data_IF_080584459626
#
_entry.id   IF_080584459626
#
_cell.length_a   1.000
_cell.length_b   1.000
_cell.length_c   1.000
_cell.angle_alpha   90.00
_cell.angle_beta   90.00
_cell.angle_gamma   90.00
#
_symmetry.space_group_name_H-M   'P 1'
#
loop_
_entity.id
_entity.type
_entity.pdbx_description
1 polymer ?
#
# COMPACT_ATOMS: atom_id res chain seq x y z
N UNK A 1 5.99 3.19 17.68
CA UNK A 1 7.29 2.13 17.60
C UNK A 1 7.05 2.22 15.63
N UNK A 2 7.58 2.67 15.16
CA UNK A 2 7.38 3.42 13.32
C UNK A 2 7.14 2.16 12.66
N UNK A 3 7.89 0.82 13.36
CA UNK A 3 7.19 -0.95 12.16
C UNK A 3 5.94 -0.58 12.33
N UNK A 4 5.55 -0.87 13.66
CA UNK A 4 4.22 -1.72 13.83
C UNK A 4 3.02 -0.73 12.62
N UNK A 5 3.22 0.83 13.33
CA UNK A 5 2.24 1.71 12.54
C UNK A 5 2.58 1.81 10.82
N UNK A 6 3.61 0.95 10.55
CA UNK A 6 4.07 1.28 8.86
C UNK A 6 3.41 0.17 8.53
N UNK A 7 3.21 -0.84 9.13
CA UNK A 7 2.77 -2.42 8.62
C UNK A 7 0.87 -1.83 8.47
N UNK A 8 0.51 -1.50 9.91
CA UNK A 8 -1.08 -1.01 10.11
C UNK A 8 -1.47 0.08 8.70
N UNK A 9 -0.60 0.89 8.23
CA UNK A 9 -0.84 2.21 7.22
C UNK A 9 -0.65 1.20 6.10
N UNK A 10 0.01 0.65 5.53
CA UNK A 10 0.45 -0.58 4.35
C UNK A 10 -1.06 -0.98 4.44
N UNK A 11 -1.56 -1.55 5.50
CA UNK A 11 -2.96 -2.78 5.62
C UNK A 11 -4.07 -1.15 4.86
N UNK A 12 -3.76 -0.72 5.71
CA UNK A 12 -5.25 0.59 6.04
C UNK A 12 -5.18 0.72 4.20
N UNK A 13 -3.98 0.97 3.53
CA UNK A 13 -3.52 1.89 2.02
C UNK A 13 -4.74 0.96 1.20
N UNK A 14 -3.87 -0.47 1.77
CA UNK A 14 -4.43 -2.00 0.74
C UNK A 14 -5.90 -1.97 0.52
N UNK A 15 -6.51 -2.21 2.11
CA UNK A 15 -8.38 -1.74 2.25
C UNK A 15 -8.48 -0.67 1.64
N UNK A 16 -8.13 0.26 1.31
CA UNK A 16 -8.20 1.28 0.77
C UNK A 16 -8.41 1.31 -1.10
N UNK A 17 -7.50 1.00 -1.60
CA UNK A 17 -7.35 0.90 -2.43
C UNK A 17 -7.81 0.04 -3.32
N UNK A 18 -8.53 -2.00 -2.62
CA UNK A 18 -9.16 -2.42 -3.18
C UNK A 18 -10.51 -2.10 -3.57
N UNK A 19 -10.85 -1.10 -2.04
CA UNK A 19 -12.65 -0.60 -2.08
C UNK A 19 -12.83 -0.34 -3.51
N UNK A 20 -12.01 0.73 -4.10
CA UNK A 20 -12.07 1.34 -5.75
C UNK A 20 -12.23 0.84 -6.49
N UNK A 21 -13.70 1.42 -7.07
CA UNK A 21 -14.32 0.27 -7.86
C UNK A 21 -13.45 0.53 -9.46
N UNK A 22 -12.80 -0.52 -10.29
CA UNK A 22 -11.84 -0.52 -11.43
C UNK A 22 -10.80 -1.19 -10.60
N UNK A 23 -10.50 -1.33 -9.41
CA UNK A 23 -8.96 -1.97 -9.22
C UNK A 23 -9.22 -3.17 -9.20
N UNK A 24 -8.78 -4.33 -9.83
CA UNK A 24 -8.37 -5.71 -10.16
C UNK A 24 -8.01 -6.03 -8.92
N UNK A 25 -6.51 -5.82 -8.77
CA UNK A 25 -6.09 -6.47 -7.28
C UNK A 25 -4.62 -5.45 -7.52
N UNK A 26 -3.90 -5.66 -6.29
CA UNK A 26 -2.45 -5.00 -6.26
C UNK A 26 -1.53 -5.86 -6.28
N UNK A 27 -0.36 -5.26 -6.81
CA UNK A 27 0.64 -6.30 -7.84
C UNK A 27 2.27 -5.51 -7.19
N UNK A 28 2.33 -7.25 -6.54
CA UNK A 28 3.93 -6.91 -5.60
C UNK A 28 5.00 -6.38 -6.27
N UNK A 29 6.20 -5.69 -6.03
CA UNK A 29 6.92 -5.04 -6.78
C UNK A 29 7.85 -6.28 -6.63
N UNK A 30 9.22 -5.77 -7.68
CA UNK A 30 9.74 -7.15 -7.55
C UNK A 30 10.57 -7.54 -6.00
N UNK A 31 10.78 -5.98 -5.80
CA UNK A 31 11.24 -6.21 -4.05
C UNK A 31 10.48 -7.11 -2.76
N UNK A 32 9.31 -6.86 -3.30
CA UNK A 32 8.06 -7.45 -2.11
C UNK A 32 8.07 -8.91 -2.61
N UNK A 33 8.37 -9.62 -4.02
CA UNK A 33 8.18 -10.60 -4.23
C UNK A 33 9.67 -11.37 -3.62
N UNK A 34 10.66 -10.71 -3.62
CA UNK A 34 11.69 -11.35 -2.96
C UNK A 34 11.64 -11.67 -1.19
N UNK A 35 11.12 -10.34 -1.42
CA UNK A 35 11.44 -10.33 0.17
C UNK A 35 9.95 -11.72 0.59
N UNK A 36 8.85 -11.75 -0.02
CA UNK A 36 7.77 -12.63 0.29
C UNK A 36 8.51 -14.39 0.16
N UNK A 37 9.29 -14.47 -1.05
CA UNK A 37 10.01 -15.62 -1.22
C UNK A 37 10.82 -15.80 -0.05
N UNK A 38 11.98 -14.84 0.75
CA UNK A 38 12.39 -14.86 1.90
C UNK A 38 11.26 -15.10 3.24
N UNK A 39 10.43 -15.16 3.41
CA UNK A 39 9.45 -14.90 4.21
C UNK A 39 9.13 -16.44 4.39
N UNK A 40 8.81 -16.61 3.23
CA UNK A 40 8.47 -18.52 3.05
C UNK A 40 9.09 -19.36 3.94
N UNK A 41 10.78 -18.75 3.65
CA UNK A 41 11.96 -19.65 4.04
C UNK A 41 11.89 -19.66 5.16
N UNK A 42 11.75 -18.46 5.81
CA UNK A 42 11.79 -18.37 7.14
C UNK A 42 11.01 -19.16 7.82
N UNK A 43 9.52 -19.01 7.32
CA UNK A 43 8.39 -19.98 7.72
C UNK A 43 9.07 -21.92 7.80
N UNK A 44 9.19 -22.17 6.61
CA UNK A 44 9.47 -23.06 6.30
C UNK A 44 10.51 -23.92 7.93
N UNK A 45 11.43 -22.84 8.02
CA UNK A 45 12.51 -22.93 9.24
C UNK A 45 12.44 -22.89 10.68
N UNK A 46 10.82 -22.67 10.86
CA UNK A 46 10.07 -22.14 12.29
C UNK A 46 9.75 -20.70 12.44
N UNK A 47 10.24 -19.55 11.73
CA UNK A 47 10.30 -18.73 12.31
C UNK A 47 8.85 -18.10 11.77
N UNK A 48 8.43 -17.13 12.37
CA UNK A 48 7.40 -15.93 12.11
C UNK A 48 7.49 -14.82 11.94
N UNK A 49 7.29 -14.49 10.89
CA UNK A 49 7.49 -12.63 10.27
C UNK A 49 5.90 -12.30 9.28
N UNK A 50 5.66 -11.58 10.04
CA UNK A 50 4.82 -11.06 8.89
C UNK A 50 4.94 -10.93 7.39
N UNK A 51 3.94 -11.02 6.71
CA UNK A 51 4.33 -10.54 5.39
C UNK A 51 3.88 -9.32 4.81
N UNK A 52 4.42 -8.32 4.47
CA UNK A 52 4.06 -7.25 3.61
C UNK A 52 3.01 -7.48 3.12
N UNK A 53 2.08 -6.01 3.57
CA UNK A 53 0.57 -6.02 2.51
C UNK A 53 1.59 -5.79 0.78
N UNK A 54 1.19 -7.11 -0.02
CA UNK A 54 1.33 -7.23 -1.39
C UNK A 54 0.48 -5.67 -2.54
N UNK A 55 1.68 -5.03 -2.88
CA UNK A 55 1.30 -3.66 -3.57
C UNK A 55 1.83 -2.93 -3.18
N UNK A 56 1.70 -2.64 -1.82
CA UNK A 56 1.44 -1.63 -1.11
C UNK A 56 2.77 -1.21 -0.63
N UNK A 57 3.65 -0.20 -0.25
CA UNK A 57 4.71 0.09 0.28
C UNK A 57 4.62 1.57 1.23
N UNK A 58 4.88 1.79 2.25
CA UNK A 58 4.59 2.57 3.38
C UNK A 58 5.89 2.93 3.59
N UNK A 59 6.70 4.66 4.12
CA UNK A 59 7.75 4.52 4.48
C UNK A 59 7.08 6.23 5.15
N UNK A 60 7.33 6.58 6.66
CA UNK A 60 7.59 7.89 6.80
C UNK A 60 8.82 8.25 7.16
N UNK A 61 9.13 9.67 7.21
CA UNK A 61 9.92 10.13 7.00
C UNK A 61 10.07 11.00 8.47
N UNK A 62 12.02 10.31 8.77
CA UNK A 62 11.76 11.06 10.54
C UNK A 62 11.74 12.18 10.77
N UNK A 63 12.17 13.12 9.85
CA UNK A 63 12.40 14.46 10.32
C UNK A 63 11.16 15.64 10.08
N UNK A 64 10.34 14.65 9.31
CA UNK A 64 8.67 16.18 9.02
C UNK A 64 7.60 15.02 9.79
N UNK A 65 7.94 13.44 9.89
CA UNK A 65 6.89 13.09 10.13
C UNK A 65 5.97 12.63 9.06
N UNK A 66 6.40 13.06 7.34
CA UNK A 66 5.61 12.70 6.57
C UNK A 66 5.63 11.71 5.81
N UNK A 67 3.58 10.99 5.54
CA UNK A 67 4.35 9.01 4.79
C UNK A 67 4.15 9.49 3.57
N UNK A 68 4.94 8.49 2.98
CA UNK A 68 4.93 8.33 1.19
C UNK A 68 4.55 6.42 1.44
N UNK A 69 3.31 6.88 0.38
CA UNK A 69 2.84 5.95 0.35
C UNK A 69 2.51 5.53 -1.30
N UNK A 70 3.38 4.21 -1.62
CA UNK A 70 3.15 3.98 -3.11
C UNK A 70 1.97 2.54 -3.35
N UNK A 71 1.45 2.65 -4.46
CA UNK A 71 0.35 1.89 -4.57
C UNK A 71 0.49 1.40 -5.59
N UNK A 72 0.62 -0.12 -6.37
CA UNK A 72 0.92 -0.71 -7.75
C UNK A 72 -0.11 -1.07 -7.48
N UNK A 73 -1.10 -0.99 -8.33
CA UNK A 73 -2.61 -2.26 -9.27
C UNK A 73 -2.75 -2.43 -10.26
N UNK A 74 -3.13 -3.32 -10.71
CA UNK A 74 -4.07 -3.51 -11.63
C UNK A 74 -5.52 -2.89 -11.91
N UNK A 75 -5.67 -2.37 -12.85
CA UNK A 75 -6.99 -1.90 -12.83
C UNK A 75 -8.10 -2.55 -14.12
N UNK A 76 -8.83 -2.33 -14.34
CA UNK A 76 -10.37 -3.04 -15.38
C UNK A 76 -10.03 -1.83 -16.36
N UNK A 77 -9.75 -2.46 -17.67
CA UNK A 77 -10.49 -1.55 -18.84
C UNK A 77 -11.30 -0.98 -19.00
N UNK A 78 -12.66 -1.37 -18.43
CA UNK A 78 -14.14 -1.05 -18.28
C UNK A 78 -14.15 0.54 -17.93
N UNK A 79 -12.73 1.27 -17.13
CA UNK A 79 -13.22 2.71 -16.58
C UNK A 79 -11.72 3.38 -17.37
N UNK A 80 -11.55 4.91 -17.28
CA UNK A 80 -10.64 5.28 -17.83
C UNK A 80 -9.73 5.60 -16.18
N UNK A 81 -8.12 4.77 -17.29
CA UNK A 81 -7.34 4.11 -16.07
C UNK A 81 -6.70 5.79 -15.22
N UNK A 82 -6.72 6.70 -15.95
CA UNK A 82 -6.46 7.65 -15.12
C UNK A 82 -7.16 8.20 -14.06
N UNK A 83 -8.75 8.49 -14.54
CA UNK A 83 -9.52 8.74 -13.06
C UNK A 83 -9.54 7.37 -11.73
N UNK A 84 -9.63 6.05 -12.36
CA UNK A 84 -9.61 5.12 -11.51
C UNK A 84 -8.04 5.31 -10.74
N UNK A 85 -7.07 5.51 -11.14
CA UNK A 85 -5.56 6.00 -10.19
C UNK A 85 -5.91 6.96 -9.46
N UNK A 86 -6.85 8.32 -10.02
CA UNK A 86 -7.14 9.75 -9.04
C UNK A 86 -7.69 9.11 -7.79
N UNK A 87 -8.96 8.39 -8.18
CA UNK A 87 -9.72 7.75 -7.07
C UNK A 87 -8.87 6.65 -5.93
N UNK A 88 -8.02 5.86 -6.66
CA UNK A 88 -6.80 5.39 -5.62
C UNK A 88 -6.65 6.14 -4.89
N UNK A 89 -5.62 7.24 -5.58
CA UNK A 89 -4.68 7.88 -4.91
C UNK A 89 -5.75 8.80 -3.35
N UNK A 90 -6.90 9.10 -3.90
CA UNK A 90 -7.43 10.20 -2.83
C UNK A 90 -7.87 9.16 -1.94
N UNK A 91 -8.37 8.18 -2.68
CA UNK A 91 -8.86 6.80 -1.43
C UNK A 91 -7.86 6.45 -0.28
N UNK A 92 -6.88 6.47 -1.08
CA UNK A 92 -5.46 6.43 0.45
C UNK A 92 -5.04 7.03 1.25
N UNK A 93 -5.03 7.98 0.43
CA UNK A 93 -4.52 9.23 1.05
C UNK A 93 -5.57 9.68 2.18
N UNK A 94 -7.08 9.91 2.20
CA UNK A 94 -7.79 10.24 2.90
C UNK A 94 -7.90 8.51 4.33
N UNK A 95 -7.59 7.64 3.84
CA UNK A 95 -7.63 6.67 4.54
C UNK A 95 -6.58 6.49 5.44
N UNK A 96 -5.34 6.47 5.19
CA UNK A 96 -3.83 6.71 5.77
C UNK A 96 -3.96 8.28 6.80
N UNK A 97 -4.19 9.46 6.01
CA UNK A 97 -4.59 10.78 6.85
C UNK A 97 -5.43 10.53 8.47
N UNK A 98 -6.40 9.95 7.98
CA UNK A 98 -7.43 9.24 9.19
C UNK A 98 -6.73 8.63 10.32
N UNK A 99 -5.65 7.15 9.62
CA UNK A 99 -5.71 6.80 10.79
C UNK A 99 -4.33 7.36 11.48
N UNK A 100 -3.54 8.06 10.58
CA UNK A 100 -2.45 8.77 11.59
C UNK A 100 -2.59 9.82 12.37
N UNK A 101 -3.90 10.19 12.26
CA UNK A 101 -4.85 11.01 12.82
C UNK A 101 -4.98 10.51 14.10
N UNK A 102 -5.57 9.49 14.34
CA UNK A 102 -6.35 8.64 15.51
C UNK A 102 -5.22 8.15 16.53
N UNK A 103 -4.24 7.50 15.28
CA UNK A 103 -3.03 7.04 16.29
C UNK A 103 -1.36 7.83 16.94
N UNK A 104 -1.57 9.49 16.85
CA UNK A 104 -0.95 10.16 17.25
C UNK A 104 0.07 11.04 16.22
N UNK A 105 -0.01 10.28 15.10
CA UNK A 105 1.38 10.07 14.32
C UNK A 105 0.93 11.00 13.03
N UNK A 106 -0.13 12.08 12.99
CA UNK A 106 -0.28 13.22 11.82
C UNK A 106 0.92 13.36 11.45
N UNK A 107 0.86 13.57 9.76
CA UNK A 107 1.64 14.27 9.45
C UNK A 107 1.41 14.39 7.73
N UNK A 108 1.88 15.05 6.61
CA UNK A 108 1.29 15.21 5.54
C UNK A 108 2.08 13.65 4.63
N UNK A 109 0.72 13.52 3.62
CA UNK A 109 0.08 12.00 3.12
C UNK A 109 0.49 12.33 1.59
N UNK A 110 1.39 11.45 1.14
CA UNK A 110 1.72 11.96 -0.55
C UNK A 110 1.81 10.39 -1.09
N UNK A 111 1.04 9.81 -1.32
CA UNK A 111 0.19 8.94 -2.24
C UNK A 111 0.84 8.51 -3.75
N UNK A 112 2.01 7.54 -4.39
CA UNK A 112 1.60 7.64 -5.71
C UNK A 112 0.98 6.40 -6.15
N UNK A 113 0.26 6.49 -7.59
CA UNK A 113 -0.28 5.27 -7.74
C UNK A 113 0.72 4.84 -9.38
N UNK A 114 1.17 3.99 -9.31
CA UNK A 114 1.66 2.85 -10.47
C UNK A 114 0.26 1.98 -10.46
N UNK A 115 0.36 2.37 -11.95
CA UNK A 115 -0.99 1.32 -12.93
C UNK A 115 0.29 0.59 -13.58
N UNK A 116 0.73 -0.98 -13.26
CA UNK A 116 1.39 -2.05 -13.78
C UNK A 116 0.95 -2.71 -14.94
N UNK A 117 -0.49 -2.74 -15.01
CA UNK A 117 -1.14 -3.12 -16.33
C UNK A 117 -2.42 -2.97 -16.24
N UNK A 118 -3.47 -3.14 -17.04
CA UNK A 118 -4.95 -3.33 -16.98
C UNK A 118 -5.15 -4.40 -17.83
N UNK A 119 -6.74 -5.08 -17.10
CA UNK A 119 -7.80 -6.28 -17.25
C UNK A 119 -8.89 -6.04 -17.99
N UNK A 120 -9.17 -6.62 -19.17
CA UNK A 120 -10.25 -6.68 -19.16
C UNK A 120 -11.30 -7.60 -18.26
#
# INVERSE_FOLDING_TARGET
MTAVHTTSVERTAARAALAVPGVSELQPSLRQSLAEAAARVRRTLGSVAPSPETGIHAERAPRTGAWHVEVRCVLDEDRRALDTARDVRESVRSAVDAYAARHGIPGPVTVVVTVTRTTR
#
